data_IF_654424321792
#
_entry.id   IF_654424321792
#
_cell.length_a   1.000
_cell.length_b   1.000
_cell.length_c   1.000
_cell.angle_alpha   90.00
_cell.angle_beta   90.00
_cell.angle_gamma   90.00
#
_symmetry.space_group_name_H-M   'P 1'
#
loop_
_entity.id
_entity.type
_entity.pdbx_description
1 polymer ?
#
# COMPACT_ATOMS: atom_id res chain seq x y z
N UNK A 1 -3.32 -1.64 -22.24
CA UNK A 1 -4.29 -2.68 -21.53
C UNK A 1 -5.27 -2.72 -20.87
N UNK A 2 -6.07 -1.51 -19.99
CA UNK A 2 -6.90 -1.42 -19.29
C UNK A 2 -7.93 -0.87 -19.83
N UNK A 3 -7.91 -0.62 -21.16
CA UNK A 3 -9.11 0.21 -21.93
C UNK A 3 -9.39 -1.35 -22.83
N UNK A 4 -8.61 -2.51 -22.55
CA UNK A 4 -9.18 -3.66 -23.18
C UNK A 4 -9.15 -4.45 -22.29
N UNK A 5 -9.72 -4.40 -21.46
CA UNK A 5 -10.38 -5.26 -19.99
C UNK A 5 -11.65 -4.10 -19.46
N UNK A 6 -12.14 -3.04 -20.39
CA UNK A 6 -13.03 -2.41 -20.51
C UNK A 6 -13.33 -1.48 -18.96
N UNK A 7 -11.91 -0.94 -17.90
CA UNK A 7 -11.80 -0.54 -16.77
C UNK A 7 -12.11 1.12 -18.10
N UNK A 8 -12.96 1.93 -16.80
CA UNK A 8 -13.30 2.87 -17.01
C UNK A 8 -12.46 4.27 -16.64
N UNK A 9 -11.43 3.86 -15.25
CA UNK A 9 -10.24 4.25 -14.62
C UNK A 9 -9.66 3.28 -14.09
N UNK A 10 -8.76 4.26 -14.53
CA UNK A 10 -7.16 3.77 -14.17
C UNK A 10 -6.27 4.47 -12.92
N UNK A 11 -5.92 4.21 -11.86
CA UNK A 11 -4.32 5.07 -11.21
C UNK A 11 -3.34 4.41 -11.52
N UNK A 12 -2.67 5.43 -11.86
CA UNK A 12 -0.85 5.06 -11.34
C UNK A 12 -0.32 5.40 -10.31
N UNK A 13 0.17 4.94 -9.73
CA UNK A 13 0.76 5.01 -7.77
C UNK A 13 1.89 4.74 -8.06
N UNK A 14 3.24 5.97 -8.88
CA UNK A 14 4.52 5.65 -8.70
C UNK A 14 4.91 5.55 -6.98
N UNK A 15 6.21 4.77 -6.95
CA UNK A 15 6.69 4.35 -5.64
C UNK A 15 7.97 5.93 -5.35
N UNK A 16 7.46 6.53 -3.65
CA UNK A 16 8.45 6.61 -3.92
C UNK A 16 8.72 6.33 -1.45
N UNK A 17 9.90 6.27 -1.46
CA UNK A 17 10.67 5.68 -0.42
C UNK A 17 11.84 6.49 -0.07
N UNK A 18 11.81 7.70 1.21
CA UNK A 18 12.67 8.53 1.10
C UNK A 18 13.61 7.84 2.34
N UNK A 19 15.00 8.19 2.73
CA UNK A 19 15.59 7.89 3.31
C UNK A 19 16.33 6.25 3.01
N UNK A 20 16.03 5.78 2.01
CA UNK A 20 16.13 4.18 1.76
C UNK A 20 16.95 4.47 -0.03
N UNK A 21 18.37 4.18 0.81
CA UNK A 21 19.54 4.52 -0.71
C UNK A 21 19.53 3.98 -2.07
N UNK A 22 18.87 2.54 -1.23
CA UNK A 22 18.61 1.27 -2.61
C UNK A 22 17.47 1.43 -3.33
N UNK A 23 16.61 2.31 -3.41
CA UNK A 23 15.27 2.65 -4.07
C UNK A 23 15.25 3.87 -4.72
N UNK A 24 14.89 4.06 -5.98
CA UNK A 24 14.89 5.10 -7.10
C UNK A 24 13.89 5.61 -6.79
N UNK A 25 13.06 6.86 -6.48
CA UNK A 25 12.10 7.76 -6.00
C UNK A 25 11.88 8.39 -7.33
N UNK A 26 10.22 8.63 -7.29
CA UNK A 26 9.36 9.27 -8.30
C UNK A 26 10.54 10.53 -8.59
N UNK A 27 10.52 10.41 -10.11
CA UNK A 27 10.74 12.02 -10.72
C UNK A 27 9.51 12.56 -10.74
N UNK A 28 8.95 13.60 -9.85
CA UNK A 28 7.88 13.97 -9.92
C UNK A 28 7.18 15.11 -10.92
N UNK A 29 8.28 15.70 -11.12
CA UNK A 29 8.13 16.73 -12.69
C UNK A 29 7.73 16.01 -13.82
N UNK A 30 8.68 15.03 -13.80
CA UNK A 30 8.74 14.26 -15.25
C UNK A 30 7.18 13.30 -15.20
N UNK A 31 6.91 12.93 -13.93
CA UNK A 31 5.39 11.28 -13.74
C UNK A 31 4.50 12.20 -14.29
N UNK A 32 4.04 14.03 -13.92
CA UNK A 32 3.05 14.58 -13.78
C UNK A 32 3.31 14.96 -15.34
N UNK A 33 4.14 15.40 -15.73
CA UNK A 33 4.41 15.77 -17.45
C UNK A 33 3.60 15.10 -18.06
N UNK A 34 4.45 13.57 -17.78
CA UNK A 34 4.04 12.47 -18.47
C UNK A 34 2.60 11.88 -18.15
N UNK A 35 1.83 11.72 -17.25
CA UNK A 35 0.54 11.93 -17.00
C UNK A 35 -0.40 12.58 -17.25
N UNK A 36 -0.33 14.06 -17.60
CA UNK A 36 -1.07 14.82 -18.55
C UNK A 36 -0.90 14.17 -19.87
N UNK A 37 0.28 14.08 -20.25
CA UNK A 37 0.10 13.54 -21.95
C UNK A 37 -0.45 12.56 -22.38
N UNK A 38 -0.65 11.72 -21.30
CA UNK A 38 -1.49 10.11 -21.12
C UNK A 38 -3.02 10.37 -21.06
N UNK A 39 -3.31 11.24 -19.87
CA UNK A 39 -4.84 12.01 -20.02
C UNK A 39 -4.91 12.51 -21.54
N UNK A 40 -4.41 13.29 -21.65
CA UNK A 40 -4.97 14.00 -23.54
C UNK A 40 -4.92 12.69 -24.41
N UNK A 41 -4.03 11.65 -24.40
CA UNK A 41 -4.20 11.25 -25.38
C UNK A 41 -5.18 10.16 -25.29
N UNK A 42 -5.34 9.29 -24.11
CA UNK A 42 -6.53 8.58 -24.24
C UNK A 42 -7.81 9.14 -23.53
N UNK A 43 -8.05 10.25 -23.43
CA UNK A 43 -9.11 11.05 -23.37
C UNK A 43 -9.96 10.51 -24.10
N UNK A 44 -11.58 10.32 -23.01
CA UNK A 44 -12.82 9.88 -23.75
C UNK A 44 -12.63 8.63 -24.07
N UNK A 45 -11.56 7.42 -24.03
CA UNK A 45 -11.44 6.39 -23.83
C UNK A 45 -11.26 5.76 -22.35
N UNK A 46 -10.19 6.49 -21.15
CA UNK A 46 -10.46 5.70 -20.02
C UNK A 46 -9.83 7.31 -19.34
N UNK A 47 -10.72 7.04 -17.81
CA UNK A 47 -10.17 8.43 -16.91
C UNK A 47 -8.59 7.85 -16.60
N UNK A 48 -7.90 8.38 -16.55
CA UNK A 48 -6.42 8.57 -16.30
C UNK A 48 -6.27 9.32 -14.62
N UNK A 49 -6.31 8.63 -12.92
CA UNK A 49 -5.45 9.37 -12.34
C UNK A 49 -3.98 9.33 -11.90
N UNK A 50 -3.60 10.39 -11.26
CA UNK A 50 -1.95 10.85 -10.99
C UNK A 50 -2.07 10.40 -9.29
N UNK A 51 -2.38 9.14 -9.38
CA UNK A 51 -1.40 8.79 -7.44
C UNK A 51 -0.37 8.77 -7.22
N UNK A 52 0.09 8.45 -6.41
CA UNK A 52 1.31 8.00 -5.65
C UNK A 52 1.08 6.45 -4.19
N UNK A 53 2.21 5.95 -4.47
CA UNK A 53 2.38 5.34 -3.00
C UNK A 53 3.55 5.25 -2.44
N UNK A 54 3.50 6.04 -1.23
CA UNK A 54 4.21 6.68 -0.47
C UNK A 54 4.94 5.41 0.71
N UNK A 55 6.14 4.89 0.31
CA UNK A 55 7.31 4.09 1.45
C UNK A 55 7.28 4.97 2.85
N UNK A 56 6.27 5.15 3.46
CA UNK A 56 6.46 6.22 5.11
C UNK A 56 6.79 5.43 6.25
N UNK A 57 8.09 6.42 6.86
CA UNK A 57 8.50 5.48 7.83
C UNK A 57 8.48 6.61 9.01
N UNK A 58 8.24 6.20 10.39
CA UNK A 58 7.59 7.37 11.49
C UNK A 58 9.10 8.74 11.25
N UNK A 59 10.13 8.51 10.91
CA UNK A 59 11.02 9.56 10.68
C UNK A 59 11.17 10.34 9.34
N UNK A 60 10.69 9.85 8.67
CA UNK A 60 9.72 10.32 7.22
C UNK A 60 8.56 11.55 6.82
N UNK A 61 7.85 10.94 7.60
CA UNK A 61 6.59 11.58 7.72
C UNK A 61 6.41 13.35 6.84
N UNK A 62 7.54 14.31 7.83
CA UNK A 62 7.67 15.76 7.28
C UNK A 62 8.14 15.52 6.10
N UNK A 63 9.09 15.00 5.52
CA UNK A 63 9.13 15.35 4.06
C UNK A 63 7.96 14.57 2.88
N UNK A 64 6.77 13.71 3.55
CA UNK A 64 6.29 13.21 2.59
C UNK A 64 4.98 14.57 2.86
N UNK A 65 4.84 15.17 4.12
CA UNK A 65 3.77 16.15 4.37
C UNK A 65 4.27 17.33 3.53
N UNK A 66 5.68 17.75 3.07
CA UNK A 66 6.19 18.46 2.32
C UNK A 66 5.95 18.48 0.72
N UNK A 67 6.05 17.34 0.08
CA UNK A 67 5.87 16.42 -0.93
C UNK A 67 4.14 16.30 -1.80
N UNK A 68 3.61 15.88 -0.58
CA UNK A 68 1.91 15.60 -0.55
C UNK A 68 1.81 17.52 -0.79
N UNK A 69 2.08 18.56 -0.37
CA UNK A 69 1.50 20.20 -0.57
C UNK A 69 2.10 20.52 -1.90
N UNK A 70 3.16 20.14 -2.64
CA UNK A 70 3.39 20.35 -4.15
C UNK A 70 3.11 19.64 -5.02
N UNK A 71 2.25 19.07 -4.91
CA UNK A 71 2.09 17.88 -6.00
C UNK A 71 0.61 17.40 -5.72
N UNK A 72 -0.32 17.56 -6.50
CA UNK A 72 -1.68 17.79 -6.84
C UNK A 72 -2.12 15.84 -7.10
N UNK A 73 -1.74 14.85 -6.21
CA UNK A 73 -1.99 13.52 -6.22
C UNK A 73 -3.83 14.05 -6.02
N UNK A 74 -4.37 12.60 -7.40
CA UNK A 74 -5.61 12.36 -7.17
C UNK A 74 -5.59 11.27 -6.09
N UNK A 75 -4.88 10.71 -5.74
CA UNK A 75 -4.56 9.11 -4.70
C UNK A 75 -3.28 8.94 -4.56
N UNK A 76 -3.39 9.10 -2.46
CA UNK A 76 -2.02 8.30 -1.97
C UNK A 76 -2.24 7.25 -1.13
N UNK A 77 -1.53 6.39 -1.63
CA UNK A 77 -1.37 4.42 -0.80
C UNK A 77 0.01 5.28 0.37
N UNK A 78 -0.72 4.96 1.21
CA UNK A 78 0.70 4.74 2.51
C UNK A 78 0.57 3.13 2.50
N UNK A 79 1.90 2.94 2.50
CA UNK A 79 2.16 1.79 2.68
C UNK A 79 3.76 1.82 3.64
N UNK A 80 3.58 0.37 4.08
CA UNK A 80 5.27 0.29 4.79
C UNK A 80 6.34 -0.48 4.21
N UNK A 81 7.02 -0.22 3.81
CA UNK A 81 8.18 -0.95 2.99
C UNK A 81 9.31 -1.41 3.66
N UNK A 82 9.88 -0.49 4.83
CA UNK A 82 11.15 -0.73 5.71
C UNK A 82 10.63 -0.67 6.95
N UNK A 83 11.38 -0.74 7.83
CA UNK A 83 11.31 0.01 9.24
C UNK A 83 13.13 0.27 9.34
N UNK A 84 12.83 1.47 10.16
CA UNK A 84 14.34 1.80 10.35
C UNK A 84 15.49 1.85 9.48
N UNK A 85 14.92 2.50 8.08
CA UNK A 85 15.39 2.23 6.91
C UNK A 85 15.79 0.32 6.18
N UNK A 86 15.67 -0.24 6.86
CA UNK A 86 15.91 -2.11 7.04
C UNK A 86 14.69 -2.47 6.08
N UNK A 87 15.58 -2.98 5.19
CA UNK A 87 14.41 -3.86 4.19
C UNK A 87 14.02 -5.38 3.97
N UNK A 88 13.01 -5.30 4.27
CA UNK A 88 12.29 -6.89 4.33
C UNK A 88 12.42 -7.85 3.33
N UNK A 89 12.39 -7.40 2.35
CA UNK A 89 13.03 -8.20 1.20
C UNK A 89 14.38 -8.94 1.29
N UNK A 90 15.28 -8.07 1.82
CA UNK A 90 16.89 -8.38 2.29
C UNK A 90 16.85 -9.27 3.70
N UNK A 91 15.90 -9.35 4.53
CA UNK A 91 15.70 -9.93 5.81
C UNK A 91 16.49 -9.20 6.99
N UNK A 92 16.64 -8.32 6.84
CA UNK A 92 17.64 -6.77 7.62
C UNK A 92 16.75 -6.64 8.67
N UNK A 93 15.21 -6.49 8.99
CA UNK A 93 14.55 -6.33 10.08
C UNK A 93 14.28 -7.84 11.14
N UNK A 94 14.65 -8.99 10.33
CA UNK A 94 14.38 -10.35 10.64
C UNK A 94 15.72 -10.38 11.34
N UNK A 95 17.06 -10.00 10.88
CA UNK A 95 17.59 -10.89 11.26
C UNK A 95 18.22 -10.63 13.18
N UNK A 96 18.75 -11.61 13.86
CA UNK A 96 18.93 -11.80 15.05
C UNK A 96 17.44 -11.78 15.83
N UNK A 97 15.94 -11.67 15.79
CA UNK A 97 14.52 -11.65 15.97
C UNK A 97 13.94 -12.74 15.93
N UNK A 98 12.98 -12.87 16.60
CA UNK A 98 11.67 -13.87 17.03
C UNK A 98 10.74 -13.33 15.29
N UNK A 99 9.98 -14.43 14.91
CA UNK A 99 9.16 -13.80 14.16
C UNK A 99 7.97 -12.83 14.78
N UNK A 100 7.90 -13.05 15.99
CA UNK A 100 6.65 -12.31 16.83
C UNK A 100 7.62 -11.12 16.94
N UNK A 101 8.73 -10.72 17.29
CA UNK A 101 9.33 -9.32 17.48
C UNK A 101 9.47 -8.60 16.25
N UNK A 102 9.76 -9.00 14.91
CA UNK A 102 10.22 -8.43 13.61
C UNK A 102 8.23 -7.89 13.02
N UNK A 103 6.98 -9.00 13.48
CA UNK A 103 6.29 -8.70 12.91
C UNK A 103 5.47 -7.60 13.97
N UNK A 104 5.48 -7.18 15.28
CA UNK A 104 4.97 -6.53 15.98
C UNK A 104 5.58 -5.39 15.65
N UNK A 105 6.40 -5.08 15.48
CA UNK A 105 7.78 -3.78 15.15
C UNK A 105 7.28 -3.58 13.89
N UNK A 106 7.00 -4.31 12.85
CA UNK A 106 6.11 -3.99 11.79
C UNK A 106 5.10 -3.16 11.55
N UNK A 107 3.98 -4.01 12.54
CA UNK A 107 2.68 -3.05 12.72
C UNK A 107 3.12 -1.98 13.64
N UNK A 108 3.83 -1.76 14.70
CA UNK A 108 4.05 -0.45 15.41
C UNK A 108 4.59 0.74 14.56
N UNK A 109 5.63 0.42 13.30
CA UNK A 109 5.83 1.46 12.68
C UNK A 109 4.68 1.65 11.96
N UNK A 110 3.57 1.07 11.16
CA UNK A 110 2.35 1.42 10.94
C UNK A 110 1.61 2.40 11.55
N UNK A 111 1.19 1.77 12.91
CA UNK A 111 0.21 1.95 13.46
C UNK A 111 1.06 3.41 14.17
N UNK A 112 2.43 4.10 14.38
CA UNK A 112 2.99 5.14 14.92
C UNK A 112 3.33 5.91 13.79
N UNK A 113 2.57 5.75 12.36
CA UNK A 113 2.96 6.39 10.79
C UNK A 113 1.28 7.55 11.32
N UNK A 114 0.49 6.13 11.12
CA UNK A 114 -1.34 6.59 10.72
C UNK A 114 -1.62 7.54 12.17
N UNK A 115 -1.12 7.36 13.51
CA UNK A 115 -1.30 8.54 14.24
C UNK A 115 -0.91 10.35 14.22
N UNK A 116 0.24 9.98 13.40
CA UNK A 116 0.89 11.63 13.16
C UNK A 116 0.71 11.99 11.62
N UNK A 117 0.74 10.93 10.81
CA UNK A 117 0.65 11.36 9.28
C UNK A 117 -0.83 10.99 8.68
N UNK A 118 -1.02 12.34 8.28
CA UNK A 118 -2.77 12.20 7.86
C UNK A 118 -3.08 12.02 6.40
N UNK A 119 -1.75 12.65 5.22
CA UNK A 119 -1.75 13.00 3.99
C UNK A 119 -1.94 12.02 2.68
N UNK A 120 -2.82 10.83 3.49
CA UNK A 120 -3.21 9.63 2.41
C UNK A 120 -4.59 9.19 2.09
N UNK A 121 -4.92 8.08 1.37
CA UNK A 121 -6.54 7.71 1.05
C UNK A 121 -6.88 6.72 1.48
N UNK A 122 -5.69 5.95 1.03
CA UNK A 122 -5.74 4.37 1.67
C UNK A 122 -4.50 3.86 2.75
N UNK A 123 -4.33 2.90 2.82
CA UNK A 123 -3.73 1.89 3.41
C UNK A 123 -3.38 0.74 2.76
N UNK A 124 -2.52 0.97 1.92
CA UNK A 124 -1.68 0.26 1.10
C UNK A 124 -1.26 -1.54 2.03
N UNK A 125 -1.24 -2.66 1.18
CA UNK A 125 -1.45 -3.74 1.47
C UNK A 125 -0.58 -4.30 2.58
N UNK A 126 -1.61 -4.22 3.57
CA UNK A 126 -1.24 -3.62 5.30
C UNK A 126 -0.46 -4.89 5.98
N UNK A 127 -0.55 -6.27 5.33
CA UNK A 127 0.40 -7.42 5.67
C UNK A 127 1.39 -7.94 4.72
N UNK A 128 1.88 -6.98 3.62
CA UNK A 128 2.72 -7.63 3.13
C UNK A 128 4.12 -7.80 3.50
N UNK A 129 4.33 -7.62 4.80
CA UNK A 129 5.61 -8.52 4.91
C UNK A 129 5.13 -9.78 5.32
N UNK A 130 4.20 -10.54 5.26
CA UNK A 130 4.54 -11.94 4.86
C UNK A 130 4.94 -12.70 3.77
N UNK A 131 4.79 -11.50 2.59
CA UNK A 131 5.73 -12.05 0.87
C UNK A 131 7.22 -12.25 1.19
N UNK A 132 7.65 -12.01 2.51
CA UNK A 132 9.40 -11.77 2.86
C UNK A 132 9.55 -12.68 4.08
N UNK A 133 8.30 -13.29 5.07
CA UNK A 133 8.56 -13.73 5.74
C UNK A 133 8.61 -15.47 5.69
N UNK A 134 10.34 -15.50 5.97
CA UNK A 134 10.90 -17.25 5.83
C UNK A 134 10.35 -18.20 6.29
N UNK A 135 9.42 -18.06 7.57
CA UNK A 135 8.85 -18.51 8.51
C UNK A 135 7.42 -18.86 8.22
N UNK A 136 6.88 -18.07 7.24
CA UNK A 136 5.28 -18.01 6.92
C UNK A 136 4.36 -16.97 7.35
N UNK A 137 3.13 -16.94 7.24
CA UNK A 137 2.75 -16.52 7.99
C UNK A 137 2.28 -16.38 9.22
N UNK A 138 2.33 -15.38 10.58
CA UNK A 138 2.26 -15.07 11.93
C UNK A 138 0.65 -15.40 11.96
N UNK A 139 0.58 -15.96 13.01
CA UNK A 139 -0.68 -16.11 13.78
C UNK A 139 -1.52 -15.05 13.98
N UNK A 140 -3.19 -14.80 13.40
CA UNK A 140 -3.30 -13.14 13.56
C UNK A 140 -3.63 -12.59 14.85
N UNK A 141 -3.90 -13.38 16.08
CA UNK A 141 -4.00 -13.54 17.37
C UNK A 141 -2.95 -12.84 18.03
N UNK A 142 -1.67 -12.72 17.80
CA UNK A 142 -0.30 -12.07 18.21
C UNK A 142 0.13 -11.10 17.45
N UNK A 143 -1.03 -10.12 16.98
CA UNK A 143 -0.71 -9.05 16.08
C UNK A 143 -1.85 -8.12 16.21
N UNK A 144 -3.06 -8.77 16.04
CA UNK A 144 -4.61 -8.44 16.23
C UNK A 144 -4.62 -7.29 16.68
N UNK A 145 -4.08 -7.25 18.13
CA UNK A 145 -3.94 -6.23 19.24
C UNK A 145 -3.61 -4.85 18.35
N UNK A 146 -2.79 -5.15 17.41
CA UNK A 146 -1.90 -3.62 17.06
C UNK A 146 -2.69 -3.13 15.69
N UNK A 147 -3.24 -4.14 15.03
CA UNK A 147 -4.25 -4.01 13.71
C UNK A 147 -5.63 -3.40 14.32
N UNK A 148 -6.09 -3.73 15.35
CA UNK A 148 -7.35 -2.81 16.01
C UNK A 148 -7.08 -1.77 16.24
N UNK A 149 -5.70 -1.37 16.80
CA UNK A 149 -5.04 0.37 16.77
C UNK A 149 -4.78 0.75 15.94
N UNK A 150 -4.76 0.22 14.78
CA UNK A 150 -4.39 0.52 13.29
C UNK A 150 -5.92 0.88 12.73
N UNK A 151 -6.57 0.41 12.80
CA UNK A 151 -7.87 0.62 11.84
C UNK A 151 -8.88 1.76 12.72
N UNK A 152 -8.56 1.34 14.14
CA UNK A 152 -9.56 2.58 14.93
C UNK A 152 -8.96 4.13 14.55
N UNK A 153 -7.81 4.27 14.39
CA UNK A 153 -7.23 5.66 13.57
C UNK A 153 -7.64 6.02 12.31
N UNK A 154 -7.30 4.64 11.38
CA UNK A 154 -7.61 4.63 10.15
C UNK A 154 -9.00 4.66 9.71
N UNK A 155 -9.88 4.58 10.51
CA UNK A 155 -11.43 4.34 10.60
C UNK A 155 -12.03 6.04 11.07
N UNK A 156 -11.68 6.55 11.44
CA UNK A 156 -11.66 7.54 12.73
C UNK A 156 -11.18 8.42 11.81
N UNK A 157 -10.13 8.40 10.78
CA UNK A 157 -9.60 9.58 9.96
C UNK A 157 -10.41 9.13 8.44
N UNK A 158 -11.46 8.67 8.26
CA UNK A 158 -12.14 8.63 7.16
C UNK A 158 -11.51 7.75 6.28
N UNK A 159 -10.29 7.04 6.43
CA UNK A 159 -9.52 6.68 5.43
C UNK A 159 -9.67 5.37 5.07
N UNK A 160 -9.12 4.49 4.21
CA UNK A 160 -9.51 2.98 3.72
C UNK A 160 -8.27 2.34 3.77
N UNK A 161 -8.50 0.40 3.39
CA UNK A 161 -7.28 -0.04 3.24
C UNK A 161 -7.36 -0.68 1.45
N UNK A 162 -6.38 -0.92 1.27
CA UNK A 162 -6.32 -1.72 -0.08
C UNK A 162 -6.43 -3.54 0.52
N UNK A 163 -7.14 -4.14 -0.99
CA UNK A 163 -7.17 -5.52 -0.62
C UNK A 163 -6.31 -5.69 -2.06
N UNK A 164 -5.19 -6.08 -1.78
CA UNK A 164 -3.92 -5.98 -3.11
C UNK A 164 -3.73 -7.27 -3.50
N UNK A 165 -4.27 -7.30 -4.79
CA UNK A 165 -4.03 -8.50 -5.39
C UNK A 165 -2.89 -9.26 -5.94
N UNK A 166 -1.49 -8.97 -5.81
CA UNK A 166 -0.41 -9.09 -6.26
C UNK A 166 -0.05 -10.83 -5.22
N UNK A 167 -0.73 -10.72 -3.99
CA UNK A 167 -0.93 -12.16 -3.12
C UNK A 167 -0.52 -13.39 -4.10
N UNK A 168 -1.64 -13.19 -4.95
CA UNK A 168 -1.75 -14.49 -5.97
C UNK A 168 -0.64 -14.49 -7.09
N UNK A 169 0.02 -13.54 -7.51
CA UNK A 169 1.62 -13.44 -8.43
C UNK A 169 2.40 -14.01 -7.85
N UNK A 170 2.56 -13.70 -6.15
CA UNK A 170 3.85 -13.98 -4.92
C UNK A 170 3.61 -15.40 -4.64
N UNK A 171 2.08 -16.21 -5.18
CA UNK A 171 1.71 -17.39 -4.59
C UNK A 171 1.66 -17.59 -3.12
N UNK A 172 1.50 -16.42 -2.13
CA UNK A 172 0.90 -16.55 -1.09
C UNK A 172 -0.30 -16.99 -0.28
N UNK A 173 -0.24 -17.84 0.04
CA UNK A 173 -1.38 -19.00 0.64
C UNK A 173 -2.42 -18.20 0.76
N UNK A 174 -2.72 -17.01 1.41
CA UNK A 174 -3.58 -15.97 2.13
C UNK A 174 -3.73 -15.07 0.87
N UNK A 175 -4.87 -14.29 1.01
CA UNK A 175 -5.66 -12.55 0.27
C UNK A 175 -4.32 -11.45 1.27
N UNK A 176 -4.21 -10.63 1.01
CA UNK A 176 -3.57 -9.58 1.20
C UNK A 176 -4.25 -8.08 0.96
N UNK A 177 -4.87 -7.84 2.38
CA UNK A 177 -4.87 -8.29 3.81
C UNK A 177 -4.99 -9.61 3.82
N UNK A 178 -5.28 -10.38 5.17
CA UNK A 178 -5.66 -11.73 5.18
C UNK A 178 -7.18 -11.96 5.40
N UNK A 179 -7.86 -12.61 5.30
CA UNK A 179 -9.37 -12.70 5.74
C UNK A 179 -9.82 -12.29 7.23
N UNK A 180 -8.72 -12.81 7.76
CA UNK A 180 -9.36 -12.30 9.44
C UNK A 180 -9.02 -11.13 9.35
N UNK A 181 -8.12 -10.30 8.54
CA UNK A 181 -7.63 -8.95 8.81
C UNK A 181 -8.92 -8.10 8.61
N UNK A 182 -9.13 -8.33 6.74
CA UNK A 182 -10.29 -8.07 6.18
C UNK A 182 -11.87 -8.06 6.78
N UNK A 183 -12.21 -9.26 8.13
CA UNK A 183 -12.86 -9.34 8.59
C UNK A 183 -12.87 -8.40 9.55
N UNK A 184 -11.84 -8.43 10.73
CA UNK A 184 -11.80 -7.30 11.45
C UNK A 184 -12.22 -5.54 11.17
N UNK A 185 -11.66 -5.42 10.13
CA UNK A 185 -11.86 -3.90 9.20
C UNK A 185 -13.45 -4.17 9.16
N UNK A 186 -14.30 -4.79 8.85
CA UNK A 186 -15.19 -4.39 8.72
C UNK A 186 -16.29 -4.76 9.92
N UNK A 187 -15.91 -5.74 10.72
CA UNK A 187 -16.30 -5.69 12.11
C UNK A 187 -16.25 -4.55 13.40
N UNK A 188 -15.52 -3.88 12.55
CA UNK A 188 -14.71 -2.25 13.55
C UNK A 188 -15.67 -1.04 13.12
N UNK A 189 -16.57 -1.59 11.55
CA UNK A 189 -17.21 -0.46 10.89
C UNK A 189 -16.50 -0.03 9.40
N UNK A 190 -15.19 -0.11 9.42
CA UNK A 190 -14.69 0.33 8.03
C UNK A 190 -15.28 -0.08 6.64
N UNK A 191 -15.64 0.70 5.49
CA UNK A 191 -16.16 0.91 4.66
C UNK A 191 -15.41 1.24 3.56
N UNK A 192 -14.60 2.02 3.39
CA UNK A 192 -13.55 2.15 2.05
C UNK A 192 -12.53 0.96 1.98
N UNK A 193 -13.10 0.17 0.77
CA UNK A 193 -11.73 -1.16 0.37
C UNK A 193 -11.35 -0.49 -0.91
N UNK A 194 -10.46 0.01 -1.29
CA UNK A 194 -9.80 -0.23 -2.66
C UNK A 194 -9.41 -1.32 -3.08
N UNK A 195 -9.33 -2.15 -4.67
CA UNK A 195 -8.46 -3.07 -5.06
C UNK A 195 -7.56 -2.60 -5.98
N UNK A 196 -6.35 -2.97 -5.88
CA UNK A 196 -5.20 -3.03 -5.90
C UNK A 196 -4.29 -4.00 -6.93
N UNK A 197 -3.83 -3.87 -7.91
CA UNK A 197 -2.91 -4.98 -9.02
C UNK A 197 -1.63 -5.06 -8.58
N UNK A 198 -0.79 -3.57 -7.68
CA UNK A 198 0.11 -3.90 -7.39
C UNK A 198 1.20 -3.96 -8.99
N UNK A 199 1.24 -3.71 -9.90
CA UNK A 199 1.23 -4.17 -11.33
C UNK A 199 2.45 -3.06 -11.80
N UNK A 200 3.45 -3.75 -11.98
CA UNK A 200 5.04 -3.06 -12.16
C UNK A 200 5.10 -3.16 -13.30
N UNK A 201 4.31 -4.12 -14.56
CA UNK A 201 4.03 -3.99 -16.33
C UNK A 201 2.66 -4.18 -16.57
N UNK A 202 2.63 -3.66 -17.93
CA UNK A 202 1.48 -3.57 -18.07
C UNK A 202 0.30 -5.41 -18.40
N UNK A 203 1.37 -6.30 -18.57
CA UNK A 203 0.77 -7.54 -18.37
C UNK A 203 0.06 -7.88 -17.09
N UNK A 204 0.44 -7.17 -15.73
CA UNK A 204 -0.32 -7.58 -14.86
C UNK A 204 -1.54 -6.35 -14.37
N UNK A 205 -1.80 -5.24 -15.34
CA UNK A 205 -2.88 -4.31 -15.05
C UNK A 205 -4.21 -5.33 -14.83
N UNK A 206 -4.88 -4.74 -13.49
CA UNK A 206 -6.00 -5.33 -13.14
C UNK A 206 -6.00 -6.70 -12.99
N UNK A 207 -4.76 -7.74 -12.96
CA UNK A 207 -4.94 -8.81 -12.55
C UNK A 207 -5.71 -9.16 -11.45
N UNK A 208 -6.44 -10.17 -11.46
CA UNK A 208 -7.46 -10.61 -10.21
C UNK A 208 -8.29 -9.52 -9.16
N UNK A 209 -8.45 -8.12 -10.39
CA UNK A 209 -9.11 -7.06 -9.94
C UNK A 209 -11.31 -7.88 -9.34
N UNK A 210 -11.22 -8.10 -10.97
CA UNK A 210 -12.66 -8.77 -10.64
C UNK A 210 -12.85 -9.94 -9.98
N UNK A 211 -12.04 -10.78 -10.00
CA UNK A 211 -12.39 -12.22 -9.11
C UNK A 211 -12.59 -11.05 -7.58
N UNK A 212 -11.62 -10.31 -7.42
CA UNK A 212 -11.27 -10.03 -5.75
C UNK A 212 -12.53 -9.20 -4.96
N UNK A 213 -13.23 -8.60 -6.51
CA UNK A 213 -14.58 -7.75 -5.83
C UNK A 213 -15.90 -8.62 -5.37
N UNK A 214 -15.38 -10.01 -5.10
CA UNK A 214 -16.81 -10.94 -4.90
C UNK A 214 -16.21 -11.06 -3.71
N UNK A 215 -15.11 -11.06 -2.82
CA UNK A 215 -14.63 -11.43 -1.64
C UNK A 215 -15.57 -10.78 -0.47
#
# INVERSE_FOLDING_TARGET
KAIKLGMDELCFTEHSDYDVPTVVNCDYDAYFEEMEKMKDKYKGQITLKTGIEFGIQTHTTKAYEETFRQYPFDFVIFSCHQVENKEYWRQEPQEGKTQLEYNRRYYQEILDVVKVYKDYSILGHLDVIKRYDKQGEIEFEKIQDLIEQIFEVVIADGKGIELNTSSRAYKLKSLMPSKEILKLYHDMGGKIITIGSDAHNADRIGDCVMESQKI
#
